data_IF_348591595590
#
_entry.id   IF_348591595590
#
_cell.length_a   1.000
_cell.length_b   1.000
_cell.length_c   1.000
_cell.angle_alpha   90.00
_cell.angle_beta   90.00
_cell.angle_gamma   90.00
#
_symmetry.space_group_name_H-M   'P 1'
#
loop_
_entity.id
_entity.type
_entity.pdbx_description
1 polymer ?
#
# COMPACT_ATOMS: atom_id res chain seq x y z
N UNK A 1 -13.50 0.11 -8.05
CA UNK A 1 -13.39 1.38 -8.70
C UNK A 1 -13.65 1.05 -10.26
N UNK A 2 -13.30 0.34 -10.79
CA UNK A 2 -13.53 0.46 -12.45
C UNK A 2 -14.89 0.12 -12.71
N UNK A 3 -15.84 -0.13 -11.97
CA UNK A 3 -17.27 -0.21 -12.58
C UNK A 3 -18.07 0.98 -12.38
N UNK A 4 -17.66 2.42 -11.99
CA UNK A 4 -17.89 3.31 -11.73
C UNK A 4 -17.03 4.18 -13.03
N UNK A 5 -18.30 5.68 -13.21
CA UNK A 5 -17.62 6.30 -14.77
C UNK A 5 -16.72 7.41 -14.62
N UNK A 6 -15.35 6.82 -14.89
CA UNK A 6 -14.38 8.09 -14.60
C UNK A 6 -14.24 9.24 -14.65
N UNK A 7 -15.26 9.46 -15.97
CA UNK A 7 -15.29 10.67 -15.74
C UNK A 7 -16.53 11.70 -14.93
N UNK A 8 -17.00 10.81 -14.20
CA UNK A 8 -17.65 11.51 -13.05
C UNK A 8 -17.46 10.95 -11.45
N UNK A 9 -16.73 10.30 -11.05
CA UNK A 9 -15.98 9.80 -9.91
C UNK A 9 -14.67 9.79 -10.33
N UNK A 10 -14.15 10.66 -8.86
CA UNK A 10 -13.04 10.63 -8.29
C UNK A 10 -12.69 9.64 -7.74
N UNK A 11 -11.25 8.22 -8.29
CA UNK A 11 -11.04 7.21 -7.77
C UNK A 11 -9.94 7.78 -6.77
N UNK A 12 -9.99 7.74 -5.32
CA UNK A 12 -8.97 7.82 -4.54
C UNK A 12 -8.54 6.13 -3.97
N UNK A 13 -7.57 6.01 -4.44
CA UNK A 13 -6.48 4.73 -4.00
C UNK A 13 -5.79 4.90 -3.41
N UNK A 14 -6.17 4.02 -2.01
CA UNK A 14 -5.51 4.20 -0.89
C UNK A 14 -3.81 3.94 -0.74
N UNK A 15 -3.80 2.44 -1.68
CA UNK A 15 -2.62 1.66 -2.13
C UNK A 15 -1.85 2.66 -3.17
N UNK A 16 -2.25 3.50 -3.74
CA UNK A 16 -1.73 4.24 -4.82
C UNK A 16 -1.35 5.04 -4.03
N UNK A 17 -1.79 5.95 -3.20
CA UNK A 17 -1.23 6.79 -2.17
C UNK A 17 -0.32 6.88 -1.42
N UNK A 18 -0.65 5.29 -1.22
CA UNK A 18 1.05 5.01 -0.01
C UNK A 18 2.70 4.97 -0.71
N UNK A 19 2.12 4.14 -2.10
CA UNK A 19 3.09 3.52 -2.74
C UNK A 19 3.34 5.07 -3.31
N UNK A 20 2.85 6.01 -3.35
CA UNK A 20 3.35 7.52 -4.55
C UNK A 20 3.87 8.16 -3.28
N UNK A 21 3.50 8.17 -2.44
CA UNK A 21 3.68 9.74 -1.20
C UNK A 21 4.63 9.60 -0.10
N UNK A 22 3.90 8.15 0.58
CA UNK A 22 4.20 7.34 1.75
C UNK A 22 5.98 6.43 1.91
N UNK A 23 5.64 5.79 1.01
CA UNK A 23 6.59 4.40 0.83
C UNK A 23 7.35 4.72 -0.52
N UNK A 24 7.21 6.11 -1.07
CA UNK A 24 7.88 6.31 -2.55
C UNK A 24 9.51 5.97 -2.36
N UNK A 25 9.97 7.27 -1.00
CA UNK A 25 11.12 7.01 -1.20
C UNK A 25 11.73 6.03 -0.06
N UNK A 26 11.24 5.17 0.68
CA UNK A 26 11.62 3.98 1.45
C UNK A 26 11.81 2.31 0.43
N UNK A 27 10.86 2.70 -0.70
CA UNK A 27 11.28 1.62 -1.69
C UNK A 27 12.07 2.36 -2.97
N UNK A 28 12.87 3.28 -3.07
CA UNK A 28 13.51 3.94 -3.82
C UNK A 28 14.48 3.55 -3.30
N UNK A 29 15.03 3.96 -2.16
CA UNK A 29 16.68 3.82 -1.03
C UNK A 29 16.57 2.04 -1.41
N UNK A 30 15.85 1.07 -0.87
CA UNK A 30 15.93 -0.09 -1.03
C UNK A 30 16.55 -0.71 -2.65
N UNK A 31 15.77 -0.20 -3.67
CA UNK A 31 16.72 -0.37 -4.60
C UNK A 31 17.60 -0.08 -5.00
N UNK A 32 18.34 1.53 -4.75
CA UNK A 32 19.12 1.81 -4.73
C UNK A 32 20.34 1.54 -3.87
N UNK A 33 20.13 0.94 -2.92
CA UNK A 33 20.55 -0.14 -1.75
C UNK A 33 21.10 -1.10 -2.79
N UNK A 34 20.57 -2.06 -3.37
CA UNK A 34 20.74 -3.21 -3.81
C UNK A 34 21.37 -3.05 -5.36
N UNK A 35 21.44 -1.80 -5.62
CA UNK A 35 21.98 -1.48 -7.45
C UNK A 35 23.55 -1.00 -6.64
N UNK A 36 23.55 -0.36 -5.71
CA UNK A 36 25.13 -0.45 -5.35
C UNK A 36 25.68 -1.54 -4.54
N UNK A 37 25.37 -2.47 -4.97
CA UNK A 37 26.10 -4.02 -5.00
C UNK A 37 26.54 -4.77 -6.23
N UNK A 38 26.08 -3.92 -6.91
CA UNK A 38 26.60 -3.98 -8.62
C UNK A 38 27.41 -3.13 -9.35
N UNK A 39 28.36 -3.33 -9.08
CA UNK A 39 29.52 -2.10 -9.35
C UNK A 39 29.40 -1.08 -10.73
N UNK A 40 28.54 -2.13 -11.80
CA UNK A 40 28.09 -1.20 -13.00
C UNK A 40 27.27 0.19 -12.72
N UNK A 41 26.15 -0.42 -11.79
CA UNK A 41 24.99 0.25 -11.71
C UNK A 41 25.45 1.46 -10.38
N UNK A 42 26.46 1.18 -9.52
CA UNK A 42 27.12 1.83 -8.78
C UNK A 42 27.70 3.55 -9.06
N UNK A 43 28.31 2.68 -10.23
CA UNK A 43 29.30 3.96 -11.50
C UNK A 43 28.53 4.45 -11.88
N UNK A 44 27.31 4.08 -12.64
CA UNK A 44 26.19 4.59 -12.94
C UNK A 44 25.03 5.74 -12.21
N UNK A 45 25.18 5.31 -11.08
CA UNK A 45 24.45 6.31 -9.91
C UNK A 45 24.82 7.19 -9.24
N UNK A 46 26.27 6.60 -9.10
CA UNK A 46 27.06 7.84 -8.65
C UNK A 46 28.03 8.72 -9.71
N UNK A 47 27.74 8.65 -10.62
CA UNK A 47 27.96 9.78 -11.65
C UNK A 47 26.79 10.61 -12.29
N UNK A 48 25.94 10.29 -11.42
CA UNK A 48 24.45 11.17 -12.28
C UNK A 48 24.13 10.70 -13.66
N UNK A 49 24.68 9.07 -13.99
CA UNK A 49 24.04 9.01 -15.30
C UNK A 49 22.97 8.16 -15.72
N UNK A 50 22.78 7.51 -14.96
CA UNK A 50 21.24 7.21 -14.31
C UNK A 50 20.71 7.81 -13.47
N UNK A 51 19.41 7.42 -13.44
CA UNK A 51 18.76 7.74 -12.07
C UNK A 51 17.44 6.62 -12.15
N UNK A 52 16.96 6.33 -11.16
CA UNK A 52 15.99 5.30 -10.46
C UNK A 52 14.56 5.79 -10.75
N UNK A 53 13.53 5.47 -10.59
CA UNK A 53 11.99 6.18 -10.10
C UNK A 53 11.15 4.76 -10.52
N UNK A 54 10.69 5.49 -9.04
CA UNK A 54 9.09 3.81 -8.82
C UNK A 54 8.26 4.35 -9.89
N UNK A 55 7.54 3.38 -11.00
CA UNK A 55 6.80 3.43 -11.77
C UNK A 55 5.75 2.38 -10.74
N UNK A 56 4.68 3.31 -10.17
CA UNK A 56 3.78 2.76 -9.49
C UNK A 56 2.34 3.91 -9.54
N UNK A 57 1.53 2.58 -10.03
CA UNK A 57 -0.05 2.95 -10.85
C UNK A 57 -1.15 2.48 -10.11
N UNK A 58 -2.57 2.85 -9.82
CA UNK A 58 -3.43 2.40 -9.56
C UNK A 58 -3.32 0.99 -10.16
N UNK A 59 -3.12 0.67 -11.43
CA UNK A 59 -3.25 -1.08 -11.67
C UNK A 59 -1.77 -1.88 -11.05
N UNK A 60 -0.55 -0.86 -11.10
CA UNK A 60 0.46 -1.87 -10.63
C UNK A 60 0.84 -1.34 -9.26
N UNK A 61 0.99 -1.91 -8.39
CA UNK A 61 1.09 -2.01 -6.69
C UNK A 61 2.16 -2.58 -6.74
N UNK A 62 2.98 -3.25 -7.67
CA UNK A 62 4.47 -4.54 -7.79
C UNK A 62 5.28 -3.60 -6.79
N UNK A 63 5.92 -2.43 -7.03
CA UNK A 63 6.91 -2.07 -6.21
C UNK A 63 6.64 -1.84 -4.54
N UNK A 64 5.47 -1.74 -4.32
CA UNK A 64 4.67 -1.76 -2.89
C UNK A 64 5.12 -2.81 -2.49
N UNK A 65 3.93 -3.80 -3.35
CA UNK A 65 4.36 -5.34 -2.73
C UNK A 65 5.56 -6.06 -2.86
N UNK A 66 6.54 -5.68 -3.40
CA UNK A 66 7.94 -6.16 -3.67
C UNK A 66 8.98 -5.25 -2.15
N UNK A 67 9.02 -4.44 -2.30
CA UNK A 67 9.20 -3.64 -0.56
C UNK A 67 8.87 -4.51 0.63
N UNK A 68 7.37 -4.92 0.72
CA UNK A 68 6.56 -5.09 2.15
C UNK A 68 7.30 -6.42 2.17
N UNK A 69 7.20 -7.36 0.78
CA UNK A 69 7.80 -8.93 1.19
C UNK A 69 6.95 -9.70 1.43
N UNK A 70 7.81 -10.55 2.31
CA UNK A 70 7.53 -11.57 3.00
C UNK A 70 8.70 -12.26 4.02
N UNK A 71 8.51 -12.35 5.02
CA UNK A 71 9.29 -12.79 6.13
C UNK A 71 9.59 -14.29 5.30
N UNK A 72 11.24 -14.86 5.88
CA UNK A 72 11.34 -16.55 5.64
C UNK A 72 12.92 -16.06 5.17
N UNK A 73 13.37 -17.31 4.00
CA UNK A 73 14.25 -17.42 4.22
C UNK A 73 15.14 -16.69 2.75
N UNK A 74 16.40 -15.40 2.98
CA UNK A 74 16.78 -14.99 2.29
C UNK A 74 17.17 -14.72 1.06
N UNK A 75 18.21 -16.60 0.98
CA UNK A 75 17.73 -17.07 -0.55
C UNK A 75 17.02 -17.29 -1.16
N UNK A 76 16.16 -17.31 -0.90
CA UNK A 76 14.45 -17.52 -1.70
C UNK A 76 13.89 -16.13 -2.03
N UNK A 77 14.30 -14.63 -1.04
CA UNK A 77 13.57 -13.73 -1.30
C UNK A 77 12.61 -13.46 -0.08
N UNK A 78 12.84 -14.21 1.07
CA UNK A 78 12.35 -13.53 2.28
C UNK A 78 12.98 -12.90 3.14
N UNK A 79 12.25 -11.73 4.03
CA UNK A 79 12.77 -11.03 4.77
C UNK A 79 13.29 -11.60 6.05
N UNK A 80 14.38 -11.07 6.78
CA UNK A 80 14.63 -11.01 8.29
C UNK A 80 13.47 -10.52 9.23
N UNK A 81 13.00 -10.95 10.17
CA UNK A 81 12.05 -10.62 10.81
C UNK A 81 12.26 -9.63 11.20
N UNK A 82 13.15 -8.30 11.62
CA UNK A 82 13.61 -7.07 11.82
C UNK A 82 13.48 -6.42 10.90
N UNK A 83 13.76 -6.60 9.74
CA UNK A 83 13.38 -5.60 8.50
C UNK A 83 11.89 -5.88 8.07
N UNK A 84 11.44 -7.14 8.05
CA UNK A 84 9.67 -7.52 7.81
C UNK A 84 9.15 -6.15 8.70
N UNK A 85 9.42 -6.60 10.07
CA UNK A 85 8.86 -5.60 11.26
C UNK A 85 9.09 -4.17 10.94
N UNK A 86 10.22 -3.79 10.49
CA UNK A 86 10.10 -2.15 9.91
C UNK A 86 9.43 -1.98 8.58
N UNK A 87 9.44 -2.21 7.92
CA UNK A 87 8.89 -2.58 6.28
C UNK A 87 6.76 -2.25 6.61
N UNK A 88 6.37 -3.15 7.84
CA UNK A 88 5.54 -3.37 8.71
C UNK A 88 4.88 -2.16 9.03
N UNK A 89 6.20 -1.59 9.77
CA UNK A 89 5.66 0.00 10.39
C UNK A 89 5.78 0.97 9.63
N UNK A 90 6.51 1.11 8.53
CA UNK A 90 6.23 2.24 7.56
C UNK A 90 4.93 2.09 6.64
N UNK A 91 4.39 0.76 6.67
CA UNK A 91 3.20 0.44 5.93
C UNK A 91 1.95 1.31 6.54
N UNK A 92 2.47 0.65 7.94
CA UNK A 92 1.30 1.21 8.95
C UNK A 92 1.16 2.89 8.63
N UNK A 93 2.28 3.60 8.99
CA UNK A 93 2.52 4.91 9.19
C UNK A 93 1.17 5.50 7.79
N UNK A 94 1.78 4.90 6.76
CA UNK A 94 1.79 5.21 5.31
C UNK A 94 0.19 5.26 5.40
N UNK A 95 -0.80 4.49 5.82
CA UNK A 95 -2.04 3.81 5.55
C UNK A 95 -2.39 4.61 6.28
N UNK A 96 -2.13 5.16 7.77
CA UNK A 96 -2.71 6.10 8.37
C UNK A 96 -2.91 7.68 7.71
N UNK A 97 -1.72 7.90 7.52
CA UNK A 97 -1.66 9.30 6.54
C UNK A 97 -2.11 9.21 5.27
N UNK A 98 -2.57 8.08 4.23
CA UNK A 98 -3.02 7.85 3.38
C UNK A 98 -4.69 8.47 3.59
N UNK A 99 -5.20 7.53 4.80
CA UNK A 99 -6.15 7.76 5.54
C UNK A 99 -6.29 9.28 5.59
N UNK A 100 -5.86 9.34 6.38
CA UNK A 100 -5.89 11.52 6.76
C UNK A 100 -6.06 12.17 5.15
N UNK A 101 -5.21 11.74 4.52
CA UNK A 101 -5.32 12.85 3.22
C UNK A 101 -6.64 12.44 1.94
N UNK A 102 -7.82 11.66 2.92
CA UNK A 102 -9.29 11.55 2.08
C UNK A 102 -9.50 12.74 1.93
N UNK A 103 -10.02 13.45 3.32
CA UNK A 103 -10.86 14.90 3.58
C UNK A 103 -10.49 16.06 2.29
N UNK A 104 -8.87 15.91 2.43
CA UNK A 104 -8.09 16.85 1.31
C UNK A 104 -8.34 16.58 -0.34
N UNK A 105 -8.52 14.96 -0.25
CA UNK A 105 -8.90 14.88 -1.52
C UNK A 105 -10.19 14.63 -2.45
N UNK A 106 -11.29 14.88 -1.29
CA UNK A 106 -12.57 15.20 -1.78
C UNK A 106 -12.90 16.69 -2.10
N UNK A 107 -11.96 17.47 -1.62
CA UNK A 107 -12.03 19.06 -1.73
C UNK A 107 -11.41 19.35 -2.95
N UNK A 108 -9.94 18.86 -3.27
CA UNK A 108 -9.29 18.93 -4.54
C UNK A 108 -10.05 18.19 -5.29
N UNK A 109 -10.34 16.88 -5.63
CA UNK A 109 -11.65 15.90 -6.52
C UNK A 109 -12.54 17.24 -7.17
N UNK A 110 -13.70 17.90 -6.25
CA UNK A 110 -13.85 18.89 -6.70
C UNK A 110 -13.83 20.24 -7.22
N UNK A 111 -13.03 21.18 -6.38
CA UNK A 111 -11.99 21.97 -6.94
C UNK A 111 -11.02 22.33 -7.93
N UNK A 112 -10.51 21.36 -8.22
CA UNK A 112 -9.45 21.25 -9.54
C UNK A 112 -10.27 20.74 -10.70
N UNK A 113 -10.78 19.67 -10.11
CA UNK A 113 -10.89 18.69 -11.35
C UNK A 113 -12.62 18.65 -11.66
N UNK A 114 -12.94 19.11 -10.89
CA UNK A 114 -15.09 19.22 -11.12
C UNK A 114 -15.70 18.08 -10.69
N UNK A 115 -14.79 17.10 -10.21
CA UNK A 115 -15.68 15.98 -10.00
C UNK A 115 -16.52 15.99 -8.76
N UNK A 116 -17.83 15.94 -8.91
CA UNK A 116 -18.93 15.51 -7.72
C UNK A 116 -19.32 14.11 -7.11
N UNK A 117 -18.60 13.00 -7.66
CA UNK A 117 -18.66 12.02 -6.82
C UNK A 117 -17.07 11.66 -6.12
N UNK A 118 -16.81 11.23 -5.24
CA UNK A 118 -15.80 10.34 -4.54
C UNK A 118 -15.90 8.73 -4.16
N UNK A 119 -14.92 8.16 -4.23
CA UNK A 119 -14.63 6.90 -4.04
C UNK A 119 -13.26 6.66 -3.17
N UNK A 120 -13.36 6.63 -1.86
CA UNK A 120 -12.39 6.12 -1.16
C UNK A 120 -11.75 4.33 -1.32
N UNK A 121 -10.89 4.01 -2.13
CA UNK A 121 -10.84 2.58 -2.67
C UNK A 121 -9.43 2.26 -1.33
N UNK A 122 -9.80 1.98 -0.19
CA UNK A 122 -9.38 1.57 0.77
C UNK A 122 -8.76 0.19 0.92
N UNK A 123 -7.67 -0.19 1.65
CA UNK A 123 -7.13 -1.28 1.60
C UNK A 123 -8.27 -2.22 2.62
N UNK A 124 -7.90 -3.39 2.86
CA UNK A 124 -8.63 -4.22 4.01
C UNK A 124 -8.00 -4.04 5.38
N UNK A 125 -6.80 -3.40 5.34
CA UNK A 125 -5.80 -2.96 6.06
C UNK A 125 -6.03 -1.97 7.04
N UNK A 126 -7.25 -1.23 6.73
CA UNK A 126 -7.65 0.07 7.34
C UNK A 126 -8.09 -0.31 8.64
N UNK A 127 -9.29 -1.70 8.52
CA UNK A 127 -9.28 -2.56 9.92
C UNK A 127 -8.80 -2.95 11.12
N UNK A 128 -7.57 -2.61 10.89
CA UNK A 128 -6.40 -3.38 11.59
C UNK A 128 -5.44 -2.23 11.74
N UNK A 129 -5.75 -0.94 11.91
CA UNK A 129 -4.77 0.12 12.02
C UNK A 129 -4.87 0.29 13.70
N UNK A 130 -5.60 -0.03 14.40
CA UNK A 130 -5.82 0.11 15.82
C UNK A 130 -5.62 1.64 15.93
N UNK A 131 -6.02 2.55 15.03
CA UNK A 131 -6.36 3.91 15.23
C UNK A 131 -7.46 4.38 14.75
N UNK A 132 -8.91 4.66 16.29
CA UNK A 132 -9.85 5.00 16.08
C UNK A 132 -9.73 6.76 15.68
N UNK A 133 -9.08 6.94 15.96
CA UNK A 133 -9.03 8.77 15.19
C UNK A 133 -9.04 8.46 13.46
N UNK A 134 -8.71 8.43 12.98
CA UNK A 134 -8.00 7.66 11.63
C UNK A 134 -9.60 6.99 10.91
N UNK A 135 -10.98 6.16 12.14
CA UNK A 135 -11.89 5.72 11.36
C UNK A 135 -12.72 6.92 11.89
N UNK A 136 -12.93 7.48 12.81
CA UNK A 136 -13.70 8.56 12.87
C UNK A 136 -13.46 9.34 11.86
N UNK A 137 -12.20 10.43 11.52
CA UNK A 137 -12.28 10.75 10.76
C UNK A 137 -12.85 10.34 8.98
N UNK A 138 -12.58 9.53 8.41
CA UNK A 138 -13.65 8.37 7.89
C UNK A 138 -14.41 9.02 7.95
N UNK A 139 -15.41 8.63 9.02
CA UNK A 139 -16.96 8.61 9.20
C UNK A 139 -17.37 10.28 8.96
N UNK A 140 -16.12 10.98 9.20
CA UNK A 140 -16.92 12.53 9.68
C UNK A 140 -16.90 12.89 7.85
N UNK A 141 -16.12 12.36 6.96
CA UNK A 141 -16.11 12.70 5.65
C UNK A 141 -16.51 11.94 4.62
N UNK A 142 -16.57 10.85 4.75
CA UNK A 142 -17.37 9.59 4.14
C UNK A 142 -18.14 8.82 4.74
N UNK A 143 -19.42 7.83 3.48
CA UNK A 143 -20.07 6.93 4.18
C UNK A 143 -19.29 5.64 4.14
N UNK A 144 -19.24 5.17 5.22
CA UNK A 144 -18.06 3.50 5.48
C UNK A 144 -19.25 2.77 4.96
N UNK A 145 -18.81 1.59 3.63
CA UNK A 145 -19.81 0.40 3.68
C UNK A 145 -19.27 -0.95 3.39
N UNK A 146 -19.47 -1.77 4.79
CA UNK A 146 -18.87 -3.21 4.64
C UNK A 146 -19.78 -3.89 4.05
N UNK A 147 -19.04 -4.62 3.25
CA UNK A 147 -19.55 -5.74 2.01
C UNK A 147 -19.37 -6.96 2.45
N UNK A 148 -20.31 -7.74 3.04
CA UNK A 148 -20.84 -8.95 3.60
C UNK A 148 -20.77 -10.11 2.32
N UNK A 149 -19.37 -11.01 2.04
CA UNK A 149 -19.57 -12.19 1.31
C UNK A 149 -20.59 -13.18 1.75
N UNK A 150 -20.41 -14.21 0.58
CA UNK A 150 -21.33 -15.35 1.02
C UNK A 150 -20.52 -16.42 1.10
N UNK A 151 -20.71 -17.47 1.58
CA UNK A 151 -19.93 -18.85 1.73
C UNK A 151 -19.09 -19.46 0.71
N UNK A 152 -19.40 -19.15 -0.57
CA UNK A 152 -19.31 -19.70 -1.56
C UNK A 152 -18.13 -18.48 -1.95
N UNK A 153 -18.94 -17.06 -2.15
CA UNK A 153 -17.40 -16.13 -1.90
C UNK A 153 -16.40 -16.47 -1.88
N UNK A 154 -16.20 -16.42 -0.46
CA UNK A 154 -15.03 -16.62 0.86
C UNK A 154 -14.32 -17.79 0.39
N UNK A 155 -14.46 -19.19 -0.14
CA UNK A 155 -14.03 -20.29 -0.36
C UNK A 155 -13.02 -19.69 -1.97
N UNK A 156 -14.02 -19.11 -2.73
CA UNK A 156 -13.01 -18.24 -3.63
C UNK A 156 -11.65 -17.33 -3.60
N UNK A 157 -12.36 -16.84 -2.66
CA UNK A 157 -11.21 -15.21 -2.10
C UNK A 157 -10.38 -16.53 -1.32
N UNK A 158 -10.36 -17.00 -0.83
CA UNK A 158 -9.09 -18.12 0.03
C UNK A 158 -8.39 -19.12 -1.26
N UNK A 159 -8.72 -19.17 -2.03
CA UNK A 159 -8.48 -19.82 -2.92
C UNK A 159 -7.88 -19.07 -3.94
N UNK A 160 -8.09 -17.88 -4.15
CA UNK A 160 -6.89 -16.82 -4.53
C UNK A 160 -6.00 -16.72 -4.36
N UNK A 161 -6.21 -16.23 -2.70
CA UNK A 161 -4.79 -16.05 -1.88
C UNK A 161 -4.05 -16.76 -1.31
N UNK A 162 -4.34 -18.34 -1.96
CA UNK A 162 -3.10 -19.30 -1.96
C UNK A 162 -2.45 -19.90 -3.33
N UNK A 163 -3.13 -19.20 -4.71
CA UNK A 163 -2.81 -19.37 -5.69
C UNK A 163 -2.01 -18.33 -6.30
N UNK A 164 -2.31 -17.42 -5.45
CA UNK A 164 -1.61 -15.49 -5.92
C UNK A 164 -1.44 -14.73 -4.40
N UNK A 165 -0.20 -15.57 -3.53
CA UNK A 165 -0.28 -14.82 -1.99
C UNK A 165 0.54 -13.29 -2.39
N UNK A 166 -0.56 -12.39 -2.06
CA UNK A 166 0.20 -10.91 -1.70
C UNK A 166 0.61 -10.95 -0.22
N UNK A 167 1.59 -10.13 -0.28
CA UNK A 167 2.01 -9.30 0.78
C UNK A 167 0.80 -8.66 1.53
N UNK A 168 0.80 -9.03 3.05
CA UNK A 168 -0.35 -8.82 3.71
C UNK A 168 0.42 -7.79 4.83
N UNK A 169 -0.96 -6.92 4.91
CA UNK A 169 -0.12 -6.24 6.27
C UNK A 169 -0.65 -7.16 7.80
N UNK A 170 0.30 -7.11 8.48
CA UNK A 170 0.29 -7.98 9.91
C UNK A 170 0.70 -6.98 10.54
N UNK A 171 -0.24 -7.12 12.21
CA UNK A 171 0.12 -6.36 13.63
C UNK A 171 1.17 -6.81 13.92
N UNK A 172 1.68 -5.86 14.76
CA UNK A 172 2.92 -6.28 15.44
C UNK A 172 2.67 -7.39 16.36
N UNK A 173 1.80 -7.37 17.13
CA UNK A 173 1.28 -7.63 18.40
C UNK A 173 0.90 -8.99 17.77
N UNK A 174 0.52 -9.31 16.25
CA UNK A 174 -0.26 -10.42 16.20
C UNK A 174 1.39 -11.51 15.68
N UNK A 175 2.18 -10.50 14.73
CA UNK A 175 3.50 -11.65 14.43
C UNK A 175 4.26 -11.92 15.96
N UNK A 176 4.60 -11.10 16.88
CA UNK A 176 5.08 -11.52 18.01
C UNK A 176 4.45 -12.64 18.21
N UNK A 177 2.99 -13.00 18.66
CA UNK A 177 2.40 -14.23 19.19
C UNK A 177 3.08 -15.30 18.07
N UNK A 178 2.55 -15.25 17.38
CA UNK A 178 2.35 -16.42 16.03
C UNK A 178 3.64 -17.01 15.60
N UNK A 179 4.67 -16.12 16.02
CA UNK A 179 6.30 -16.21 15.84
C UNK A 179 7.00 -16.93 17.15
N UNK A 180 6.49 -16.80 18.16
CA UNK A 180 6.78 -17.30 19.57
C UNK A 180 7.21 -18.85 19.70
#
# INVERSE_FOLDING_TARGET
ANKLPKEKWFHYSGDYRIGTKYLGEPILDNIKQQAMDVPFLKDLLLSDSIYICNNVSVDNLAPVSSFLGKIGNSKLGGLALNEFKRRQALHHKAEIAAMYDVSEFIHKAERIYGYKHFINDAGGSVCELEDEEVLQHLARHTLIIYIKTSPELNETIINRSKTSPKPLYYREGFLDASLA
#
